data_IF_700099868931
#
_entry.id   IF_700099868931
#
_cell.length_a   1.000
_cell.length_b   1.000
_cell.length_c   1.000
_cell.angle_alpha   90.00
_cell.angle_beta   90.00
_cell.angle_gamma   90.00
#
_symmetry.space_group_name_H-M   'P 1'
#
loop_
_entity.id
_entity.type
_entity.pdbx_description
1 polymer ?
#
# COMPACT_ATOMS: atom_id res chain seq x y z
N UNK A 1 -2.19 24.01 1.38
CA UNK A 1 -1.56 22.93 0.50
C UNK A 1 -1.36 21.58 1.28
N UNK A 2 -2.47 20.55 0.92
CA UNK A 2 -2.58 19.30 1.60
C UNK A 2 -0.96 18.81 0.96
N UNK A 3 -0.06 18.01 2.22
CA UNK A 3 0.93 17.43 1.69
C UNK A 3 0.06 16.21 1.35
N UNK A 4 0.24 16.08 0.20
CA UNK A 4 -0.26 14.71 -0.39
C UNK A 4 0.97 13.75 0.24
N UNK A 5 0.70 13.15 1.16
CA UNK A 5 1.65 12.33 1.52
C UNK A 5 1.55 10.73 1.13
N UNK A 6 2.30 10.03 0.12
CA UNK A 6 2.29 8.80 -0.47
C UNK A 6 1.83 7.49 0.85
N UNK A 7 1.89 8.05 1.73
CA UNK A 7 1.59 7.02 3.08
C UNK A 7 0.29 7.08 3.57
N UNK A 8 -0.52 8.33 3.55
CA UNK A 8 -1.52 8.41 3.72
C UNK A 8 -3.27 7.30 3.24
N UNK A 9 -2.84 7.09 1.97
CA UNK A 9 -3.86 5.78 1.57
C UNK A 9 -3.53 4.39 2.22
N UNK A 10 -2.30 4.64 2.94
CA UNK A 10 -1.63 3.17 3.12
C UNK A 10 -2.50 2.85 4.56
N UNK A 11 -1.96 4.87 5.54
CA UNK A 11 -3.02 4.37 6.61
C UNK A 11 -4.09 3.86 6.46
N UNK A 12 -4.84 4.66 5.72
CA UNK A 12 -6.33 4.15 5.27
C UNK A 12 -6.59 2.34 5.07
N UNK A 13 -5.91 2.19 4.20
CA UNK A 13 -6.49 0.78 3.66
C UNK A 13 -5.90 -0.28 4.85
N UNK A 14 -4.88 0.40 5.84
CA UNK A 14 -4.50 -0.66 7.05
C UNK A 14 -5.53 -0.64 8.25
N UNK A 15 -6.16 0.63 8.08
CA UNK A 15 -7.22 0.94 9.31
C UNK A 15 -8.58 0.10 8.63
N UNK A 16 -8.65 0.32 7.38
CA UNK A 16 -9.86 -0.62 7.58
C UNK A 16 -9.62 -2.00 7.31
N UNK A 17 -8.96 -2.73 6.85
CA UNK A 17 -8.39 -3.76 7.58
C UNK A 17 -8.52 -4.48 8.49
N UNK A 18 -8.02 -3.36 9.77
CA UNK A 18 -8.10 -4.00 11.09
C UNK A 18 -9.39 -3.94 11.31
N UNK A 19 -10.53 -3.37 10.44
CA UNK A 19 -12.10 -3.91 10.94
C UNK A 19 -12.90 -4.92 10.39
N UNK A 20 -12.28 -5.84 9.61
CA UNK A 20 -12.62 -7.43 8.78
C UNK A 20 -12.40 -8.07 9.85
N UNK A 21 -13.39 -8.70 10.30
CA UNK A 21 -13.57 -10.19 10.80
C UNK A 21 -13.25 -11.15 10.23
N UNK A 22 -12.87 -12.41 10.72
CA UNK A 22 -12.37 -13.36 10.34
C UNK A 22 -12.77 -14.39 8.99
N UNK A 23 -14.61 -13.90 9.24
CA UNK A 23 -15.57 -14.51 8.11
C UNK A 23 -16.12 -13.87 7.41
N UNK A 24 -15.99 -12.62 7.18
CA UNK A 24 -16.55 -12.14 6.20
C UNK A 24 -15.55 -11.94 4.69
N UNK A 25 -16.31 -12.21 3.10
CA UNK A 25 -15.64 -11.53 2.14
C UNK A 25 -15.91 -10.19 1.99
N UNK A 26 -15.58 -9.03 2.78
CA UNK A 26 -15.92 -7.87 2.50
C UNK A 26 -15.42 -6.63 1.16
N UNK A 27 -16.16 -7.57 0.16
CA UNK A 27 -15.82 -6.84 -1.67
C UNK A 27 -15.98 -5.48 -1.68
N UNK A 28 -16.75 -4.56 -0.50
CA UNK A 28 -17.02 -3.28 -0.45
C UNK A 28 -15.68 -2.88 -0.13
N UNK A 29 -15.14 -3.29 1.08
CA UNK A 29 -13.38 -2.81 1.45
C UNK A 29 -11.93 -3.39 0.47
N UNK A 30 -12.45 -4.74 -0.47
CA UNK A 30 -11.27 -4.94 -1.01
C UNK A 30 -11.48 -3.77 -2.36
N UNK A 31 -12.41 -3.50 -3.08
CA UNK A 31 -13.14 -2.84 -4.14
C UNK A 31 -12.32 -1.38 -3.70
N UNK A 32 -12.45 -0.59 -2.04
CA UNK A 32 -11.78 0.58 -1.73
C UNK A 32 -10.36 0.44 -1.86
N UNK A 33 -10.31 -1.17 -1.20
CA UNK A 33 -8.50 -1.11 -1.15
C UNK A 33 -8.25 -1.56 -2.56
N UNK A 34 -8.37 -1.61 -3.86
CA UNK A 34 -8.14 -1.18 -5.32
C UNK A 34 -8.11 -0.11 -5.37
N UNK A 35 -8.98 0.78 -4.84
CA UNK A 35 -9.29 2.38 -5.54
C UNK A 35 -7.91 3.32 -5.05
N UNK A 36 -7.91 2.77 -3.62
CA UNK A 36 -6.56 3.60 -3.16
C UNK A 36 -5.07 3.03 -3.41
N UNK A 37 -4.93 1.83 -4.00
CA UNK A 37 -3.64 1.04 -4.49
C UNK A 37 -3.55 1.57 -5.75
N UNK A 38 -4.82 2.27 -6.83
CA UNK A 38 -4.48 2.42 -7.97
C UNK A 38 -4.01 4.49 -7.82
N UNK A 39 -4.90 5.33 -6.61
CA UNK A 39 -4.12 6.21 -6.41
C UNK A 39 -2.88 6.49 -6.30
N UNK A 40 -2.39 5.40 -5.50
CA UNK A 40 -0.78 5.47 -5.12
C UNK A 40 -0.03 4.97 -6.16
N UNK A 41 -0.85 3.91 -7.11
CA UNK A 41 0.32 3.70 -8.37
C UNK A 41 0.19 4.72 -8.89
N UNK A 42 -0.62 5.61 -9.07
CA UNK A 42 -0.39 6.89 -10.15
C UNK A 42 0.52 8.01 -9.50
N UNK A 43 0.58 8.11 -8.32
CA UNK A 43 1.40 8.82 -7.40
C UNK A 43 2.74 8.35 -7.66
N UNK A 44 3.07 7.03 -7.63
CA UNK A 44 4.39 6.52 -7.94
C UNK A 44 5.07 6.82 -9.35
N UNK A 45 4.26 6.59 -9.87
CA UNK A 45 4.54 6.86 -11.25
C UNK A 45 4.74 8.31 -11.55
N UNK A 46 4.06 9.06 -11.15
CA UNK A 46 4.68 11.15 -11.38
C UNK A 46 5.36 11.07 -10.43
N UNK A 47 6.31 10.83 -9.43
CA UNK A 47 7.40 10.63 -8.91
C UNK A 47 8.49 10.30 -9.62
N UNK A 48 8.15 8.92 -10.00
CA UNK A 48 9.23 8.19 -10.94
C UNK A 48 9.43 9.28 -11.88
N UNK A 49 8.55 9.67 -12.76
CA UNK A 49 8.96 10.65 -13.87
C UNK A 49 9.60 12.15 -13.64
N UNK A 50 9.12 12.38 -12.34
CA UNK A 50 10.41 13.97 -11.54
C UNK A 50 11.55 13.37 -11.42
N UNK A 51 11.97 12.09 -10.72
CA UNK A 51 13.20 11.50 -10.27
C UNK A 51 13.99 11.49 -12.00
N UNK A 52 13.30 10.79 -13.14
CA UNK A 52 13.77 10.76 -14.12
C UNK A 52 14.05 12.22 -15.04
N UNK A 53 13.28 13.49 -14.91
CA UNK A 53 13.53 14.79 -15.11
C UNK A 53 14.87 15.00 -14.46
N UNK A 54 15.04 15.16 -12.90
CA UNK A 54 16.05 15.33 -12.47
C UNK A 54 17.50 14.66 -12.63
N UNK A 55 17.13 13.35 -12.66
CA UNK A 55 18.48 12.69 -13.07
C UNK A 55 18.60 11.92 -12.40
N UNK A 56 18.08 12.09 -10.90
CA UNK A 56 18.35 11.31 -9.94
C UNK A 56 18.03 9.68 -9.79
N UNK A 57 19.49 8.83 -10.33
CA UNK A 57 19.22 7.69 -11.04
C UNK A 57 18.86 6.98 -9.27
N UNK A 58 19.40 7.00 -8.46
CA UNK A 58 18.78 6.66 -7.26
C UNK A 58 16.90 6.25 -6.63
N UNK A 59 16.70 7.79 -6.84
CA UNK A 59 15.33 7.89 -6.50
C UNK A 59 14.69 6.94 -7.72
N UNK A 60 15.03 6.90 -9.12
CA UNK A 60 14.32 6.27 -10.21
C UNK A 60 14.38 5.25 -9.49
N UNK A 61 15.97 4.18 -9.20
CA UNK A 61 15.53 3.08 -8.99
C UNK A 61 14.38 2.66 -7.78
N UNK A 62 14.64 3.45 -6.52
CA UNK A 62 13.74 3.37 -5.72
C UNK A 62 12.27 3.47 -6.40
N UNK A 63 11.52 4.26 -7.00
CA UNK A 63 10.44 4.20 -7.37
C UNK A 63 9.85 3.64 -8.71
N UNK A 64 10.81 3.05 -9.23
CA UNK A 64 10.33 1.69 -10.06
C UNK A 64 10.09 0.80 -9.11
N UNK A 65 10.79 -0.15 -8.75
CA UNK A 65 10.80 -0.77 -7.35
C UNK A 65 9.17 -0.37 -6.53
N UNK A 66 9.24 0.50 -6.15
CA UNK A 66 8.08 0.70 -6.05
C UNK A 66 6.44 0.72 -6.72
N UNK A 67 6.82 1.17 -8.02
CA UNK A 67 5.54 0.91 -8.33
C UNK A 67 5.57 -0.77 -9.34
N UNK A 68 6.66 -1.52 -9.45
CA UNK A 68 6.36 -2.79 -9.32
C UNK A 68 5.24 -3.62 -8.38
N UNK A 69 6.25 -2.92 -7.06
CA UNK A 69 5.23 -3.72 -6.11
C UNK A 69 4.00 -3.18 -5.69
N UNK A 70 3.61 -2.16 -6.07
CA UNK A 70 2.39 -1.50 -5.77
C UNK A 70 1.20 -2.35 -7.25
N UNK A 71 1.98 -2.38 -8.04
CA UNK A 71 1.16 -3.42 -9.29
C UNK A 71 0.70 -4.92 -9.42
N UNK A 72 1.84 -5.71 -8.22
CA UNK A 72 2.21 -6.83 -8.43
C UNK A 72 0.87 -6.67 -6.74
N UNK A 73 0.54 -5.76 -6.11
CA UNK A 73 -0.23 -5.56 -4.84
C UNK A 73 -1.57 -5.55 -5.33
N UNK A 74 -1.62 -4.54 -6.16
CA UNK A 74 -3.16 -4.44 -7.33
C UNK A 74 -3.36 -5.61 -7.75
N UNK A 75 -2.69 -6.22 -8.69
CA UNK A 75 -3.11 -7.83 -8.74
C UNK A 75 -3.88 -8.82 -8.11
N UNK A 76 -3.03 -8.74 -7.05
CA UNK A 76 -3.20 -9.26 -5.57
C UNK A 76 -4.90 -9.70 -4.96
N UNK A 77 -5.17 -8.10 -5.08
CA UNK A 77 -6.58 -7.62 -4.82
C UNK A 77 -7.70 -7.81 -5.65
N UNK A 78 -7.41 -7.16 -6.95
CA UNK A 78 -7.85 -7.52 -7.76
C UNK A 78 -8.74 -9.66 -7.92
N UNK A 79 -7.67 -10.22 -7.91
CA UNK A 79 -7.71 -11.60 -7.64
C UNK A 79 -8.53 -11.71 -6.46
N UNK A 80 -8.06 -11.41 -5.16
CA UNK A 80 -9.16 -11.86 -4.32
C UNK A 80 -10.86 -11.74 -4.27
N UNK A 81 -10.84 -9.86 -5.19
CA UNK A 81 -12.24 -9.65 -5.39
C UNK A 81 -12.70 -10.56 -6.29
N UNK A 82 -12.27 -11.33 -7.73
CA UNK A 82 -12.60 -11.80 -8.21
C UNK A 82 -13.07 -13.42 -7.75
N UNK A 83 -12.12 -13.38 -6.78
CA UNK A 83 -12.10 -15.13 -6.82
C UNK A 83 -13.00 -15.43 -4.89
N UNK A 84 -13.60 -14.21 -4.48
CA UNK A 84 -13.87 -13.93 -3.51
C UNK A 84 -13.51 -14.72 -2.34
N UNK A 85 -12.52 -14.27 -2.29
CA UNK A 85 -11.37 -15.28 -1.32
C UNK A 85 -11.32 -14.61 0.20
N UNK A 86 -11.73 -15.32 1.22
CA UNK A 86 -11.17 -14.82 2.63
C UNK A 86 -10.21 -14.22 2.83
N UNK A 87 -10.14 -13.02 3.33
CA UNK A 87 -9.14 -12.14 3.52
C UNK A 87 -8.18 -13.02 4.83
N UNK A 88 -7.52 -13.27 4.88
CA UNK A 88 -6.64 -14.33 5.92
C UNK A 88 -5.79 -13.48 7.04
N UNK A 89 -6.79 -12.45 7.69
CA UNK A 89 -6.04 -11.65 8.63
C UNK A 89 -6.38 -12.70 9.65
N UNK A 90 -5.13 -12.42 10.46
CA UNK A 90 -4.91 -13.29 11.63
C UNK A 90 -4.30 -12.27 12.85
N UNK A 91 -4.57 -12.76 14.16
CA UNK A 91 -3.68 -12.23 15.36
C UNK A 91 -2.43 -11.61 14.67
N UNK A 92 -1.33 -12.28 14.52
CA UNK A 92 -0.46 -12.03 13.76
C UNK A 92 -0.35 -10.56 12.52
N UNK A 93 -1.32 -10.85 11.97
CA UNK A 93 -1.46 -10.14 10.55
C UNK A 93 -1.89 -8.81 11.10
N UNK A 94 -3.17 -8.48 12.41
CA UNK A 94 -3.23 -7.41 12.72
C UNK A 94 -2.26 -6.64 14.23
N UNK A 95 -1.17 -7.34 14.34
CA UNK A 95 0.15 -6.51 15.43
C UNK A 95 0.84 -6.33 14.31
N UNK A 96 1.16 -6.72 12.75
CA UNK A 96 2.17 -6.54 12.10
C UNK A 96 1.09 -5.03 10.89
N UNK A 97 0.28 -4.96 11.58
CA UNK A 97 -1.14 -3.80 10.77
C UNK A 97 -0.58 -2.71 11.82
N UNK A 98 -1.11 -3.12 13.06
CA UNK A 98 -0.48 -1.51 14.18
C UNK A 98 0.75 -1.35 14.42
N UNK A 99 1.56 -2.00 13.96
CA UNK A 99 3.16 -1.87 13.86
C UNK A 99 3.19 -0.76 12.72
N UNK A 100 2.61 -0.79 11.12
CA UNK A 100 3.33 -0.40 10.71
C UNK A 100 2.06 1.11 10.36
N UNK A 101 0.99 1.06 11.13
CA UNK A 101 0.36 2.59 11.16
C UNK A 101 1.20 3.39 12.35
N UNK A 102 1.98 3.04 13.15
CA UNK A 102 3.09 3.43 13.97
C UNK A 102 4.64 4.07 13.27
N UNK A 103 4.75 2.99 12.04
CA UNK A 103 5.61 3.47 11.40
C UNK A 103 5.37 4.59 10.12
N UNK A 104 4.70 4.27 10.04
CA UNK A 104 3.89 5.36 9.16
C UNK A 104 3.73 6.80 9.79
N UNK A 105 3.20 6.64 10.85
CA UNK A 105 2.73 7.86 11.75
C UNK A 105 4.33 8.67 11.92
N UNK A 106 5.53 7.64 12.47
CA UNK A 106 6.59 7.97 12.12
C UNK A 106 7.35 8.57 10.97
N UNK A 107 7.03 8.24 9.66
CA UNK A 107 7.75 8.32 8.72
C UNK A 107 7.12 9.67 8.02
N UNK A 108 5.87 10.10 7.97
CA UNK A 108 5.14 11.08 8.21
C UNK A 108 5.80 12.46 9.00
N UNK A 109 7.22 12.43 9.69
CA UNK A 109 7.89 12.98 10.19
C UNK A 109 9.15 13.16 9.30
N UNK A 110 9.16 12.50 8.88
CA UNK A 110 10.30 12.08 8.04
C UNK A 110 10.05 12.24 6.06
N UNK A 111 11.03 12.75 5.47
CA UNK A 111 11.89 12.69 4.27
C UNK A 111 11.71 11.35 3.42
N UNK A 112 11.58 10.17 3.73
CA UNK A 112 12.17 8.88 3.59
C UNK A 112 10.97 8.26 3.52
N UNK A 113 10.20 8.22 2.51
CA UNK A 113 8.91 7.62 2.31
C UNK A 113 8.69 6.29 1.73
N UNK A 114 9.36 5.96 0.51
CA UNK A 114 9.70 5.26 -0.73
C UNK A 114 9.60 4.08 0.02
N UNK A 115 10.50 3.51 0.81
CA UNK A 115 11.41 2.17 1.25
C UNK A 115 9.97 1.76 2.33
N UNK A 116 9.77 2.59 2.92
CA UNK A 116 8.04 2.51 3.83
C UNK A 116 7.44 1.54 2.69
N UNK A 117 6.90 2.50 1.71
CA UNK A 117 6.09 2.20 0.87
C UNK A 117 6.44 0.94 0.43
N UNK A 118 7.45 0.29 -0.14
CA UNK A 118 7.75 -0.79 -0.68
C UNK A 118 7.14 -2.20 0.06
N UNK A 119 7.84 -1.59 1.61
CA UNK A 119 7.10 -2.78 2.42
C UNK A 119 6.14 -3.13 2.90
N UNK A 120 5.18 -1.56 2.91
CA UNK A 120 3.69 -1.93 3.22
C UNK A 120 2.72 -2.43 1.77
N UNK A 121 3.59 -2.64 0.38
CA UNK A 121 2.98 -2.89 -0.60
C UNK A 121 3.31 -4.41 -0.34
N UNK A 122 4.30 -5.12 0.18
CA UNK A 122 4.70 -6.47 0.32
C UNK A 122 4.15 -6.58 1.05
N UNK A 123 3.75 -5.95 2.75
CA UNK A 123 2.46 -6.71 3.52
C UNK A 123 1.21 -6.65 3.06
N UNK A 124 0.62 -5.75 2.17
CA UNK A 124 -0.29 -5.65 1.72
C UNK A 124 -1.09 -7.05 0.86
N UNK A 125 0.33 -7.49 0.27
CA UNK A 125 0.37 -8.46 -0.95
C UNK A 125 0.40 -10.29 -0.19
N UNK A 126 0.32 -10.12 1.27
CA UNK A 126 0.87 -11.07 1.86
C UNK A 126 -0.61 -11.58 2.28
N UNK A 127 -1.51 -10.74 2.25
CA UNK A 127 -3.02 -10.64 2.87
C UNK A 127 -3.93 -11.22 2.20
N UNK A 128 -3.34 -10.92 0.92
CA UNK A 128 -4.36 -11.26 -0.40
C UNK A 128 -3.51 -12.87 -0.84
N UNK A 129 -3.14 -13.76 -0.47
CA UNK A 129 -2.92 -14.57 -0.64
C UNK A 129 -3.77 -16.44 -0.49
#
# INVERSE_FOLDING_TARGET
MTTNNILDPFAEIISHLQEVTDKQIDLEQLNNTEEKLRNILFQLQFELVNAQHQKNWEEVNKFELAVSECQLTLNKVRAAIINVSIIGINPKNRAQMQQILEEIETARKTQVYIDLAIRLLGFLRRLFL
#
